data_IF_699363402675
#
_entry.id   IF_699363402675
#
_cell.length_a   1.000
_cell.length_b   1.000
_cell.length_c   1.000
_cell.angle_alpha   90.00
_cell.angle_beta   90.00
_cell.angle_gamma   90.00
#
_symmetry.space_group_name_H-M   'P 1'
#
loop_
_entity.id
_entity.type
_entity.pdbx_description
1 polymer ?
#
# COMPACT_ATOMS: atom_id res chain seq x y z
N UNK A 1 -5.01 -14.02 -0.33
CA UNK A 1 -4.56 -12.65 -1.05
C UNK A 1 -3.20 -11.99 -0.52
N UNK A 2 -2.34 -12.04 -0.30
CA UNK A 2 -1.45 -10.99 0.38
C UNK A 2 -0.10 -12.02 0.06
N UNK A 3 0.56 -11.43 -1.11
CA UNK A 3 1.82 -11.41 -1.46
C UNK A 3 2.72 -10.87 -0.81
N UNK A 4 3.66 -11.88 -0.27
CA UNK A 4 4.67 -11.39 0.81
C UNK A 4 5.89 -9.95 0.06
N UNK A 5 5.11 -9.76 -0.92
CA UNK A 5 5.98 -8.43 -2.17
C UNK A 5 5.24 -7.37 -1.77
N UNK A 6 4.02 -7.08 -1.49
CA UNK A 6 3.63 -5.61 -1.08
C UNK A 6 4.39 -5.23 0.10
N UNK A 7 4.60 -3.86 -0.31
CA UNK A 7 5.47 -3.21 0.54
C UNK A 7 4.82 -1.71 0.23
N UNK A 8 3.84 -1.64 -0.78
CA UNK A 8 3.10 -0.22 -0.62
C UNK A 8 2.55 0.07 0.52
N UNK A 9 2.34 1.40 1.25
CA UNK A 9 2.00 1.94 2.05
C UNK A 9 0.87 3.06 1.64
N UNK A 10 -0.24 2.97 1.21
CA UNK A 10 -1.17 3.66 0.16
C UNK A 10 -2.76 3.45 1.11
N UNK A 11 -3.38 4.13 1.29
CA UNK A 11 -4.92 4.65 1.11
C UNK A 11 -5.47 5.74 -0.04
N UNK A 12 -6.64 4.64 0.08
CA UNK A 12 -7.54 5.55 -1.11
C UNK A 12 -8.87 5.70 -0.75
N UNK A 13 -9.42 7.02 -0.60
CA UNK A 13 -10.46 7.55 0.03
C UNK A 13 -11.53 7.70 -0.82
N UNK A 14 -12.48 6.58 -0.93
CA UNK A 14 -13.76 7.02 -2.07
C UNK A 14 -13.26 6.97 -3.30
N UNK A 15 -12.22 6.29 -3.87
CA UNK A 15 -11.57 6.68 -5.38
C UNK A 15 -11.76 8.15 -5.76
N UNK A 16 -11.44 9.15 -4.60
CA UNK A 16 -11.33 10.69 -4.90
C UNK A 16 -9.86 11.13 -4.65
N UNK A 17 -9.14 10.74 -3.23
CA UNK A 17 -7.97 11.00 -2.62
C UNK A 17 -7.28 9.89 -2.54
N UNK A 18 -5.63 10.16 -2.41
CA UNK A 18 -4.60 9.09 -1.81
C UNK A 18 -3.95 9.67 -1.09
N UNK A 19 -3.67 8.55 -0.21
CA UNK A 19 -2.33 8.60 0.74
C UNK A 19 -1.32 7.72 0.01
N UNK A 20 -0.37 8.11 -0.11
CA UNK A 20 0.77 7.44 -0.42
C UNK A 20 2.16 7.89 0.38
N UNK A 21 2.76 7.16 0.64
CA UNK A 21 3.92 7.24 2.00
C UNK A 21 4.84 6.29 2.39
N UNK A 22 5.47 6.22 3.80
CA UNK A 22 6.98 5.48 4.42
C UNK A 22 5.91 4.78 5.29
N UNK A 23 4.94 5.55 5.88
CA UNK A 23 4.23 4.85 6.82
C UNK A 23 3.58 3.95 7.27
N UNK A 24 3.88 2.79 7.58
CA UNK A 24 2.79 1.46 7.71
C UNK A 24 1.81 1.75 8.87
N UNK A 25 0.56 1.11 8.44
CA UNK A 25 -0.44 0.90 9.36
C UNK A 25 -0.17 -0.02 10.50
N UNK A 26 0.47 0.83 11.70
CA UNK A 26 0.71 0.63 13.10
C UNK A 26 0.92 1.31 14.19
N UNK A 27 1.00 1.42 15.03
CA UNK A 27 1.09 2.19 16.43
C UNK A 27 1.79 3.38 16.08
N UNK A 28 2.93 2.73 15.64
CA UNK A 28 4.33 3.82 15.12
C UNK A 28 3.92 4.40 14.06
N UNK A 29 3.31 3.83 13.09
CA UNK A 29 3.07 5.00 11.95
C UNK A 29 2.27 5.91 12.62
N UNK A 30 1.59 5.87 12.80
CA UNK A 30 0.53 6.48 13.33
C UNK A 30 0.73 7.77 14.60
N UNK A 31 2.02 7.56 14.80
CA UNK A 31 2.53 8.68 16.20
C UNK A 31 2.23 8.39 17.24
N UNK A 32 2.11 6.81 17.31
CA UNK A 32 1.67 6.36 19.10
C UNK A 32 3.50 6.45 19.84
N UNK A 33 4.05 6.44 19.78
CA UNK A 33 5.47 6.85 20.57
C UNK A 33 5.37 8.13 20.74
N UNK A 34 6.28 8.40 21.76
CA UNK A 34 6.49 10.07 22.37
C UNK A 34 7.25 10.75 21.53
N UNK A 35 6.89 12.44 21.37
CA UNK A 35 7.63 13.01 20.64
C UNK A 35 9.39 12.63 20.15
N UNK A 36 9.81 12.42 20.78
CA UNK A 36 10.97 11.87 21.28
C UNK A 36 11.26 10.73 20.40
N UNK A 37 10.68 9.87 20.22
CA UNK A 37 10.37 8.20 20.14
C UNK A 37 9.63 7.77 18.54
N UNK A 38 9.14 8.84 17.56
CA UNK A 38 8.16 8.44 16.73
C UNK A 38 9.11 8.74 15.64
N UNK A 39 8.47 7.34 14.95
CA UNK A 39 9.57 7.45 13.57
C UNK A 39 8.94 8.71 12.36
N UNK A 40 10.03 9.26 12.00
CA UNK A 40 9.98 10.38 10.67
C UNK A 40 9.35 9.44 9.76
N UNK A 41 7.92 10.07 9.47
CA UNK A 41 7.39 9.35 8.40
C UNK A 41 7.04 10.28 6.99
N UNK A 42 6.89 10.39 5.70
CA UNK A 42 6.70 10.71 4.83
C UNK A 42 5.41 10.14 4.05
N UNK A 43 4.81 11.21 3.35
CA UNK A 43 3.65 11.22 2.43
C UNK A 43 3.24 12.15 1.84
N UNK A 44 2.52 11.87 0.51
CA UNK A 44 1.69 13.18 0.04
C UNK A 44 0.32 12.41 0.21
N UNK A 45 -1.02 13.41 0.72
CA UNK A 45 -2.20 13.28 0.46
C UNK A 45 -2.62 14.70 -0.80
N UNK A 46 -3.59 13.51 -1.46
CA UNK A 46 -3.72 14.46 -2.91
C UNK A 46 -4.95 13.61 -3.33
N UNK A 47 -5.92 14.82 -4.24
CA UNK A 47 -7.20 14.62 -4.89
C UNK A 47 -6.74 15.14 -6.45
N UNK A 48 -5.60 15.11 -6.99
CA UNK A 48 -5.19 15.20 -8.05
C UNK A 48 -5.37 13.59 -8.97
N UNK A 49 -6.49 13.71 -10.05
CA UNK A 49 -7.21 12.65 -10.50
C UNK A 49 -6.47 12.10 -11.26
N UNK A 50 -5.20 12.49 -11.60
CA UNK A 50 -3.97 11.46 -12.48
C UNK A 50 -3.36 10.62 -11.48
N UNK A 51 -3.16 11.20 -9.82
CA UNK A 51 -2.15 10.06 -9.61
C UNK A 51 -3.48 9.57 -8.41
N UNK A 52 -4.30 9.73 -8.49
CA UNK A 52 -5.64 8.78 -7.80
C UNK A 52 -5.92 7.81 -8.11
N UNK A 53 -5.87 7.92 -9.70
CA UNK A 53 -5.68 6.88 -10.76
C UNK A 53 -4.55 5.88 -10.89
N UNK A 54 -3.52 6.65 -11.10
CA UNK A 54 -2.42 5.60 -11.03
C UNK A 54 -1.77 4.74 -9.48
N UNK A 55 -2.55 5.25 -8.53
CA UNK A 55 -2.39 4.84 -7.61
C UNK A 55 -3.38 3.36 -7.39
N UNK A 56 -5.07 3.93 -7.84
CA UNK A 56 -5.69 3.13 -8.46
C UNK A 56 -5.49 1.84 -8.79
N UNK A 57 -4.97 1.88 -10.02
CA UNK A 57 -4.54 1.05 -10.84
C UNK A 57 -3.35 0.02 -10.58
N UNK A 58 -2.61 0.58 -9.95
CA UNK A 58 -1.03 -0.59 -9.21
C UNK A 58 -1.68 -0.78 -7.98
N UNK A 59 -3.02 -0.35 -7.02
CA UNK A 59 -3.48 -1.21 -6.32
C UNK A 59 -4.34 -2.73 -6.91
N UNK A 60 -5.00 -1.87 -7.94
CA UNK A 60 -5.85 -3.30 -8.66
C UNK A 60 -4.69 -4.11 -9.67
N UNK A 61 -4.00 -3.71 -9.98
CA UNK A 61 -3.10 -4.96 -10.24
C UNK A 61 -2.31 -5.75 -9.41
N UNK A 62 -2.07 -5.64 -8.26
CA UNK A 62 -1.88 -6.67 -7.44
C UNK A 62 -3.21 -7.31 -6.90
N UNK A 63 -4.26 -6.91 -6.60
CA UNK A 63 -5.35 -6.91 -6.28
C UNK A 63 -6.01 -8.14 -7.31
N UNK A 64 -5.83 -7.85 -8.57
CA UNK A 64 -6.59 -8.87 -9.58
C UNK A 64 -5.48 -9.77 -9.65
N UNK A 65 -3.92 -10.07 -8.85
CA UNK A 65 -3.19 -10.65 -9.20
C UNK A 65 -2.58 -10.52 -10.87
N UNK A 66 -2.63 -9.70 -11.46
CA UNK A 66 -2.03 -9.55 -12.60
C UNK A 66 -0.61 -10.22 -12.59
N UNK A 67 0.05 -10.16 -11.43
CA UNK A 67 1.60 -10.68 -11.44
C UNK A 67 1.63 -11.92 -10.91
N UNK A 68 0.81 -12.86 -10.71
CA UNK A 68 0.65 -13.80 -10.03
C UNK A 68 1.18 -15.25 -10.58
N UNK A 69 1.00 -15.14 -12.17
CA UNK A 69 1.16 -16.38 -12.73
C UNK A 69 3.22 -16.71 -13.11
N UNK A 70 3.09 -15.24 -13.06
CA UNK A 70 4.99 -15.55 -13.24
C UNK A 70 5.70 -15.04 -11.85
N UNK A 71 5.43 -15.26 -10.46
CA UNK A 71 5.57 -15.07 -9.45
C UNK A 71 6.19 -16.38 -8.88
N UNK A 72 7.47 -15.97 -8.41
CA UNK A 72 8.45 -17.60 -7.63
C UNK A 72 8.19 -17.22 -6.46
N UNK A 73 7.90 -16.81 -5.89
CA UNK A 73 7.36 -16.03 -4.35
C UNK A 73 5.55 -16.87 -4.08
N UNK A 74 4.88 -17.89 -4.77
CA UNK A 74 3.74 -17.88 -4.84
C UNK A 74 3.22 -19.25 -3.98
N UNK A 75 4.36 -20.03 -3.24
CA UNK A 75 4.07 -20.70 -2.11
C UNK A 75 4.13 -20.27 -1.05
N UNK A 76 4.37 -19.00 -1.05
CA UNK A 76 4.70 -18.26 0.34
C UNK A 76 3.41 -17.12 0.17
N UNK A 77 2.33 -17.09 -0.59
CA UNK A 77 1.24 -16.38 -0.48
C UNK A 77 -0.10 -17.21 0.23
N UNK A 78 -0.55 -16.25 1.08
CA UNK A 78 -1.38 -17.05 2.49
C UNK A 78 -2.72 -17.07 1.86
N UNK A 79 -3.17 -16.60 0.55
CA UNK A 79 -4.27 -17.20 -0.53
C UNK A 79 -3.61 -16.46 -1.83
N UNK A 80 -3.54 -17.49 -2.85
CA UNK A 80 -2.80 -17.37 -4.29
C UNK A 80 -4.11 -16.93 -5.12
N UNK A 81 -3.78 -16.04 -6.17
CA UNK A 81 -4.53 -16.06 -7.21
C UNK A 81 -3.92 -16.89 -8.14
N UNK A 82 -5.07 -17.43 -9.17
CA UNK A 82 -4.92 -18.39 -10.64
C UNK A 82 -4.16 -17.55 -11.72
#
# INVERSE_FOLDING_TARGET
MLSPRVHFKMLVFDCKEVYVGSANLTSAGFGMKGEDKRNFEAGILTDDPAIVEQAMNQFDAVWIGKHCKKCKRRELCLNPIL
#
